data_IF_686370063553
#
_entry.id   IF_686370063553
#
_cell.length_a   1.000
_cell.length_b   1.000
_cell.length_c   1.000
_cell.angle_alpha   90.00
_cell.angle_beta   90.00
_cell.angle_gamma   90.00
#
_symmetry.space_group_name_H-M   'P 1'
#
loop_
_entity.id
_entity.type
_entity.pdbx_description
1 polymer ?
#
# COMPACT_ATOMS: atom_id res chain seq x y z
N UNK A 1 5.92 24.79 14.65
CA UNK A 1 5.56 23.33 13.62
C UNK A 1 6.04 23.11 12.16
N UNK A 2 6.76 22.63 11.72
CA UNK A 2 6.76 22.02 10.21
C UNK A 2 6.21 21.37 9.59
N UNK A 3 5.12 21.67 8.75
CA UNK A 3 4.38 20.39 8.31
C UNK A 3 5.16 19.76 7.00
N UNK A 4 5.25 18.39 6.97
CA UNK A 4 5.83 17.90 5.98
C UNK A 4 4.98 18.32 5.13
N UNK A 5 5.70 17.04 3.63
CA UNK A 5 4.31 16.97 2.76
C UNK A 5 3.55 15.77 3.04
N UNK A 6 4.41 15.15 3.77
CA UNK A 6 3.63 13.83 5.06
C UNK A 6 2.72 14.18 5.41
N UNK A 7 2.24 15.27 5.97
CA UNK A 7 0.85 15.84 6.77
C UNK A 7 -0.47 16.20 5.92
N UNK A 8 -0.59 16.42 4.62
CA UNK A 8 -1.17 16.97 3.59
C UNK A 8 -2.62 16.42 4.46
N UNK A 9 -3.76 17.32 4.42
CA UNK A 9 -4.84 17.13 4.57
C UNK A 9 -5.70 16.21 3.90
N UNK A 10 -6.05 15.14 4.06
CA UNK A 10 -6.66 14.26 2.89
C UNK A 10 -8.35 14.88 2.79
N UNK A 11 -9.00 14.67 1.38
CA UNK A 11 -10.23 14.91 1.33
C UNK A 11 -11.15 13.66 1.74
N UNK A 12 -12.24 14.13 1.76
CA UNK A 12 -13.13 12.60 2.13
C UNK A 12 -13.22 11.68 1.54
N UNK A 13 -13.15 12.13 -0.01
CA UNK A 13 -12.95 11.15 -1.22
C UNK A 13 -11.50 9.63 -0.57
N UNK A 14 -10.40 10.69 -0.50
CA UNK A 14 -9.19 10.28 -0.29
C UNK A 14 -9.35 8.95 1.20
N UNK A 15 -10.07 9.25 2.01
CA UNK A 15 -9.90 8.62 3.23
C UNK A 15 -10.75 7.56 2.84
N UNK A 16 -11.66 7.75 2.58
CA UNK A 16 -12.46 6.80 1.98
C UNK A 16 -12.04 5.87 0.48
N UNK A 17 -11.22 6.28 -0.46
CA UNK A 17 -9.90 5.49 -1.24
C UNK A 17 -9.07 4.28 -0.29
N UNK A 18 -8.81 5.13 1.21
CA UNK A 18 -7.85 4.22 1.50
C UNK A 18 -8.14 3.32 2.51
N UNK A 19 -9.83 3.13 2.61
CA UNK A 19 -10.05 2.13 3.37
C UNK A 19 -10.79 0.83 2.67
N UNK A 20 -11.46 1.71 1.31
CA UNK A 20 -11.42 0.63 0.28
C UNK A 20 -10.47 -0.10 -0.44
N UNK A 21 -9.28 0.41 -0.34
CA UNK A 21 -7.80 -0.37 -0.75
C UNK A 21 -7.66 -1.00 0.43
N UNK A 22 -7.64 -0.79 1.09
CA UNK A 22 -7.37 -1.91 2.22
C UNK A 22 -8.54 -2.79 2.89
N UNK A 23 -9.48 -2.48 3.14
CA UNK A 23 -10.33 -3.93 2.99
C UNK A 23 -10.20 -4.43 1.65
N UNK A 24 -9.64 -4.07 0.74
CA UNK A 24 -9.77 -5.19 -0.38
C UNK A 24 -8.71 -5.94 -0.43
N UNK A 25 -7.74 -5.38 0.51
CA UNK A 25 -6.28 -6.38 0.87
C UNK A 25 -7.27 -8.01 1.85
N UNK A 26 -7.91 -7.18 2.90
CA UNK A 26 -8.41 -8.48 3.62
C UNK A 26 -9.20 -8.70 3.02
N UNK A 27 -9.79 -8.81 2.68
CA UNK A 27 -10.97 -9.55 1.68
C UNK A 27 -9.68 -10.43 0.87
N UNK A 28 -9.09 -10.39 0.01
CA UNK A 28 -8.34 -11.28 -0.42
C UNK A 28 -8.29 -10.78 -2.04
N UNK A 29 -9.18 -9.55 -2.44
CA UNK A 29 -9.28 -9.14 -3.75
C UNK A 29 -8.15 -8.63 -4.29
N UNK A 30 -7.14 -8.16 -3.16
CA UNK A 30 -5.74 -7.61 -4.40
C UNK A 30 -4.91 -7.81 -3.23
N UNK A 31 -3.73 -7.62 -4.37
CA UNK A 31 -2.08 -7.85 -3.47
C UNK A 31 -1.40 -6.64 -2.51
N UNK A 32 -0.60 -7.23 -1.79
CA UNK A 32 -0.27 -6.25 -1.02
C UNK A 32 0.50 -5.18 -2.41
N UNK A 33 1.67 -5.73 -3.20
CA UNK A 33 2.00 -4.87 -4.14
C UNK A 33 0.95 -4.10 -4.76
N UNK A 34 -0.03 -4.38 -4.86
CA UNK A 34 -0.73 -3.62 -5.80
C UNK A 34 -1.52 -2.57 -5.13
N UNK A 35 -1.36 -3.03 -3.89
CA UNK A 35 -2.43 -2.19 -2.55
C UNK A 35 -1.62 -1.06 -2.43
N UNK A 36 -0.62 -1.59 -2.45
CA UNK A 36 0.97 -0.31 -1.33
C UNK A 36 0.79 0.74 -2.70
N UNK A 37 0.73 0.38 -4.32
CA UNK A 37 1.07 1.32 -5.10
C UNK A 37 -0.75 2.43 -5.01
N UNK A 38 -1.32 1.36 -4.90
CA UNK A 38 -2.53 2.16 -4.60
C UNK A 38 -3.01 3.62 -3.53
N UNK A 39 -2.14 2.80 -2.78
CA UNK A 39 -2.04 3.69 -1.22
C UNK A 39 -0.84 4.91 -1.29
N UNK A 40 -0.33 4.39 -2.17
CA UNK A 40 1.50 5.10 -1.91
C UNK A 40 1.00 6.96 -1.49
N UNK A 41 -0.19 8.13 -3.12
CA UNK A 41 0.08 8.54 -2.89
C UNK A 41 -0.83 9.44 -1.19
N UNK A 42 -1.57 8.38 -1.35
CA UNK A 42 -2.60 8.54 -0.03
C UNK A 42 -1.65 8.49 1.53
N UNK A 43 0.02 7.65 1.60
CA UNK A 43 0.47 7.66 2.52
C UNK A 43 1.01 9.15 2.67
N UNK A 44 1.14 9.82 1.85
CA UNK A 44 1.20 11.26 1.84
C UNK A 44 0.72 12.30 2.52
N UNK A 45 -0.68 11.58 2.84
CA UNK A 45 -1.65 12.51 3.47
C UNK A 45 -2.34 11.73 4.62
N UNK A 46 -2.87 12.74 5.31
CA UNK A 46 -3.20 11.95 6.66
C UNK A 46 -4.52 11.01 6.64
N UNK A 47 -4.67 10.53 5.35
CA UNK A 47 -5.49 9.35 5.47
C UNK A 47 -5.04 8.14 5.77
N UNK A 48 -3.78 8.29 6.09
CA UNK A 48 -2.86 7.12 6.18
C UNK A 48 -2.53 7.80 7.84
N UNK A 49 -3.47 7.32 8.95
CA UNK A 49 -3.46 7.85 10.28
C UNK A 49 -2.04 7.54 11.06
N UNK A 50 -1.61 6.61 11.02
CA UNK A 50 0.06 6.37 11.78
C UNK A 50 1.67 7.05 10.75
N UNK A 51 1.82 7.46 11.63
CA UNK A 51 3.53 7.45 10.73
C UNK A 51 3.97 6.21 10.15
N UNK A 52 3.86 5.54 11.17
CA UNK A 52 4.68 4.31 10.54
C UNK A 52 4.34 3.50 9.75
N UNK A 53 2.89 3.49 9.38
CA UNK A 53 2.33 2.77 8.39
C UNK A 53 2.74 4.04 6.97
N UNK A 54 2.75 5.16 7.24
CA UNK A 54 2.70 6.06 5.81
C UNK A 54 4.25 5.41 5.60
N UNK A 55 4.69 5.29 6.46
CA UNK A 55 6.70 5.32 5.53
C UNK A 55 6.30 3.38 5.53
N UNK A 56 5.68 2.94 5.93
CA UNK A 56 5.65 1.25 5.64
C UNK A 56 5.27 1.26 4.16
N UNK A 57 3.70 1.56 3.86
CA UNK A 57 3.73 2.29 2.62
C UNK A 57 4.15 2.41 1.21
N UNK A 58 5.17 3.52 1.66
CA UNK A 58 6.04 4.60 1.01
C UNK A 58 7.17 3.34 0.34
N UNK A 59 8.48 2.65 1.49
CA UNK A 59 8.92 1.57 1.57
C UNK A 59 8.52 0.67 0.51
N UNK A 60 7.29 0.04 0.72
CA UNK A 60 7.43 -0.96 0.03
C UNK A 60 6.62 -0.70 -1.48
N UNK A 61 6.05 0.20 -1.78
CA UNK A 61 5.92 0.93 -3.42
C UNK A 61 7.29 0.93 -3.69
N UNK A 62 8.54 1.61 -3.40
CA UNK A 62 9.99 2.39 -3.45
C UNK A 62 10.63 0.82 -4.15
N UNK A 63 10.63 -0.10 -2.93
CA UNK A 63 11.28 -1.10 -3.17
C UNK A 63 11.25 -2.25 -4.22
N UNK A 64 9.45 -2.29 -4.61
CA UNK A 64 9.24 -3.07 -5.02
C UNK A 64 8.47 -2.25 -6.81
N UNK A 65 9.08 -1.27 -7.06
CA UNK A 65 8.85 -0.25 -7.97
C UNK A 65 8.88 -0.88 -9.33
N UNK A 66 9.81 -1.56 -9.69
CA UNK A 66 10.69 -2.59 -10.76
C UNK A 66 10.04 -3.67 -11.06
N UNK A 67 8.97 -4.25 -10.56
CA UNK A 67 8.10 -5.32 -10.50
C UNK A 67 6.99 -5.20 -11.14
N UNK A 68 6.84 -5.98 -12.29
CA UNK A 68 5.55 -5.50 -13.09
C UNK A 68 4.28 -6.63 -12.19
N UNK A 69 3.45 -5.01 -11.82
CA UNK A 69 2.62 -5.55 -11.53
C UNK A 69 1.08 -4.78 -11.85
N UNK A 70 0.08 -5.36 -12.11
CA UNK A 70 -1.22 -4.70 -12.30
C UNK A 70 -1.11 -4.99 -13.97
N UNK A 71 -1.75 -3.95 -14.79
CA UNK A 71 -1.91 -3.59 -15.88
C UNK A 71 -0.57 -3.61 -17.01
N UNK A 72 0.65 -3.00 -16.12
CA UNK A 72 1.44 -2.91 -17.53
C UNK A 72 2.07 -4.28 -17.29
N UNK A 73 2.08 -5.55 -16.73
CA UNK A 73 2.03 -6.68 -17.11
C UNK A 73 2.13 -6.98 -18.39
N UNK A 74 0.96 -6.85 -19.09
CA UNK A 74 0.62 -7.06 -20.46
C UNK A 74 1.29 -6.72 -21.34
N UNK A 75 2.80 -5.72 -21.01
CA UNK A 75 3.51 -4.98 -21.57
C UNK A 75 5.01 -6.06 -21.41
N UNK A 76 5.18 -6.93 -20.75
CA UNK A 76 6.07 -7.66 -20.41
C UNK A 76 6.07 -9.14 -21.26
N UNK A 77 7.15 -9.60 -21.96
CA UNK A 77 7.17 -10.92 -22.40
C UNK A 77 7.28 -11.93 -21.11
N UNK A 78 6.15 -13.15 -22.00
CA UNK A 78 5.83 -14.02 -20.72
C UNK A 78 7.45 -14.98 -19.87
N UNK A 79 8.53 -14.98 -20.70
CA UNK A 79 9.52 -15.64 -20.27
C UNK A 79 10.01 -14.66 -18.64
N UNK A 80 10.10 -13.27 -19.56
CA UNK A 80 10.25 -12.35 -18.08
C UNK A 80 9.52 -12.03 -17.07
N UNK A 81 8.35 -11.89 -17.30
CA UNK A 81 7.07 -12.67 -16.20
C UNK A 81 7.38 -13.24 -15.35
N UNK A 82 7.53 -14.70 -16.19
CA UNK A 82 8.04 -15.60 -14.98
C UNK A 82 9.39 -15.42 -13.80
N UNK A 83 10.19 -14.75 -14.58
CA UNK A 83 11.39 -14.56 -13.30
C UNK A 83 10.85 -13.82 -12.71
N UNK A 84 9.68 -12.79 -13.01
CA UNK A 84 9.88 -11.81 -12.14
C UNK A 84 8.58 -11.83 -11.12
N UNK A 85 7.68 -12.70 -11.98
CA UNK A 85 6.77 -13.67 -10.52
C UNK A 85 7.45 -14.15 -9.03
N UNK A 86 8.53 -14.72 -9.66
CA UNK A 86 9.01 -15.16 -8.36
C UNK A 86 9.45 -14.07 -7.18
N UNK A 87 9.92 -13.32 -7.84
CA UNK A 87 10.74 -11.79 -7.13
C UNK A 87 9.23 -11.21 -6.63
N UNK A 88 8.37 -11.15 -7.39
CA UNK A 88 7.12 -10.58 -6.34
C UNK A 88 6.52 -11.69 -5.62
N UNK A 89 6.57 -13.11 -5.93
CA UNK A 89 5.77 -13.66 -4.52
C UNK A 89 6.39 -13.70 -3.31
N UNK A 90 8.01 -13.69 -3.47
CA UNK A 90 8.85 -13.17 -2.69
C UNK A 90 8.48 -11.84 -1.36
N UNK A 91 8.21 -11.08 -2.25
CA UNK A 91 7.98 -9.59 -1.64
C UNK A 91 6.61 -9.66 -0.91
N UNK A 92 5.65 -10.64 -1.61
CA UNK A 92 4.30 -10.57 -1.10
C UNK A 92 4.47 -10.90 0.23
N UNK A 93 5.04 -12.40 -0.01
CA UNK A 93 5.40 -13.17 1.39
C UNK A 93 6.02 -12.95 2.60
N UNK A 94 7.04 -11.77 2.29
CA UNK A 94 7.83 -10.87 3.05
C UNK A 94 6.87 -10.11 3.67
N UNK A 95 6.09 -9.01 3.00
CA UNK A 95 5.43 -8.03 3.62
C UNK A 95 3.79 -8.34 4.13
N UNK A 96 3.83 -9.27 3.35
CA UNK A 96 2.16 -9.86 3.83
C UNK A 96 1.57 -9.56 5.43
N UNK A 97 2.33 -10.33 6.95
CA UNK A 97 1.47 -10.31 7.57
C UNK A 97 1.63 -8.48 8.15
N UNK A 98 2.37 -8.09 8.12
CA UNK A 98 2.59 -6.91 8.87
C UNK A 98 2.04 -5.76 7.75
N UNK A 99 1.66 -6.17 6.18
CA UNK A 99 0.69 -4.99 5.95
C UNK A 99 -0.88 -5.41 6.32
N UNK A 100 -1.36 -6.47 6.49
CA UNK A 100 -2.75 -6.84 7.00
C UNK A 100 -3.14 -5.88 8.22
N UNK A 101 -1.62 -6.10 8.99
CA UNK A 101 -1.85 -4.94 10.25
C UNK A 101 -2.06 -3.83 9.92
N UNK A 102 -1.35 -3.24 9.05
CA UNK A 102 -1.59 -1.61 8.65
C UNK A 102 -2.83 -1.83 7.80
N UNK A 103 -3.36 -2.76 7.62
CA UNK A 103 -4.82 -2.54 6.30
C UNK A 103 -6.17 -2.33 7.60
N UNK A 104 -5.60 -2.99 8.63
CA UNK A 104 -6.80 -3.48 10.09
C UNK A 104 -6.64 -2.00 10.41
N UNK A 105 -5.77 -1.24 10.81
CA UNK A 105 -5.73 -0.04 11.26
C UNK A 105 -6.33 1.34 10.33
N UNK A 106 -6.13 0.70 8.93
CA UNK A 106 -6.64 2.11 8.18
C UNK A 106 -8.35 1.73 7.96
N UNK A 107 -8.71 0.38 7.81
CA UNK A 107 -9.76 -0.27 7.77
C UNK A 107 -10.13 0.13 9.31
N UNK A 108 -10.35 0.49 10.82
CA UNK A 108 -10.55 0.13 11.52
C UNK A 108 -9.96 1.46 12.65
N UNK A 109 -9.44 2.61 12.58
CA UNK A 109 -8.68 3.39 12.86
C UNK A 109 -9.15 3.03 14.46
N UNK A 110 -7.86 3.35 15.37
CA UNK A 110 -8.29 3.41 16.74
C UNK A 110 -8.51 4.65 17.11
N UNK A 111 -9.26 4.94 18.30
CA UNK A 111 -9.46 6.14 18.62
C UNK A 111 -7.60 6.80 19.36
N UNK A 112 -7.77 7.68 19.18
CA UNK A 112 -6.53 8.40 19.81
C UNK A 112 -6.23 8.23 21.44
N UNK A 113 -5.04 7.86 22.11
CA UNK A 113 -4.71 7.20 23.19
C UNK A 113 -4.38 8.24 23.88
N UNK A 114 -4.50 8.39 25.24
CA UNK A 114 -4.13 9.54 25.60
C UNK A 114 -3.32 9.34 26.77
#
# INVERSE_FOLDING_TARGET
MNRTFLDRVASESEHQRAKEVAQAVLDGRTTVLEAARELVSLAYTDAIAEFEDRRFIIGIASETDHLPVGEVRTLWASSALKEKDVEIARAEELYRADFLETCRRIVKPELPRR
#
